data_IF_304881269660
#
_entry.id   IF_304881269660
#
_cell.length_a   1.000
_cell.length_b   1.000
_cell.length_c   1.000
_cell.angle_alpha   90.00
_cell.angle_beta   90.00
_cell.angle_gamma   90.00
#
_symmetry.space_group_name_H-M   'P 1'
#
loop_
_entity.id
_entity.type
_entity.pdbx_description
1 polymer ?
#
# COMPACT_ATOMS: atom_id res chain seq x y z
N UNK A 1 40.23 14.39 -12.56
CA UNK A 1 39.00 14.70 -12.78
C UNK A 1 37.87 13.34 -11.32
N UNK A 2 38.55 14.03 -10.62
CA UNK A 2 37.98 13.47 -9.29
C UNK A 2 36.61 14.75 -8.40
N UNK A 3 37.22 16.02 -8.99
CA UNK A 3 35.85 16.70 -8.41
C UNK A 3 34.67 16.86 -9.31
N UNK A 4 34.88 16.82 -10.70
CA UNK A 4 33.69 16.86 -11.78
C UNK A 4 32.78 15.69 -11.13
N UNK A 5 33.01 14.38 -10.58
CA UNK A 5 31.79 13.62 -10.41
C UNK A 5 31.35 13.76 -8.95
N UNK A 6 32.46 14.33 -7.67
CA UNK A 6 31.07 14.85 -6.56
C UNK A 6 30.74 16.06 -7.14
N UNK A 7 30.72 16.68 -7.97
CA UNK A 7 29.84 17.81 -8.00
C UNK A 7 28.74 17.19 -8.85
N UNK A 8 28.85 16.45 -9.86
CA UNK A 8 27.81 15.95 -10.46
C UNK A 8 26.96 14.57 -9.80
N UNK A 9 27.66 13.97 -8.18
CA UNK A 9 26.76 13.78 -7.49
C UNK A 9 26.02 14.37 -6.60
N UNK A 10 26.47 15.68 -6.51
CA UNK A 10 26.11 16.61 -5.17
C UNK A 10 24.90 17.21 -5.74
N UNK A 11 25.14 17.69 -7.57
CA UNK A 11 23.66 17.82 -8.51
C UNK A 11 22.91 16.98 -8.51
N UNK A 12 22.88 15.36 -8.94
CA UNK A 12 22.17 14.20 -9.15
C UNK A 12 21.48 14.49 -7.46
N UNK A 13 22.43 14.08 -6.54
CA UNK A 13 21.23 14.00 -5.59
C UNK A 13 20.63 14.80 -5.02
N UNK A 14 20.53 16.39 -5.42
CA UNK A 14 20.05 17.75 -5.51
C UNK A 14 19.04 17.62 -6.17
N UNK A 15 19.32 16.74 -7.71
CA UNK A 15 18.31 16.74 -8.57
C UNK A 15 17.13 15.56 -8.14
N UNK A 16 17.83 14.22 -7.48
CA UNK A 16 16.99 13.48 -7.41
C UNK A 16 15.91 13.83 -6.19
N UNK A 17 16.72 14.33 -4.98
CA UNK A 17 15.94 14.92 -3.65
C UNK A 17 14.70 15.95 -4.35
N UNK A 18 15.12 16.91 -4.94
CA UNK A 18 13.90 17.25 -5.81
C UNK A 18 12.88 17.01 -7.08
N UNK A 19 13.32 15.70 -8.10
CA UNK A 19 12.96 15.04 -8.98
C UNK A 19 11.12 14.09 -7.72
N UNK A 20 12.00 13.41 -6.83
CA UNK A 20 11.30 12.88 -5.81
C UNK A 20 10.30 13.54 -4.99
N UNK A 21 10.37 14.77 -4.79
CA UNK A 21 9.49 15.81 -4.23
C UNK A 21 8.61 15.91 -4.93
N UNK A 22 9.10 16.19 -6.28
CA UNK A 22 7.97 16.90 -7.39
C UNK A 22 6.94 16.12 -8.15
N UNK A 23 7.94 14.43 -8.02
CA UNK A 23 6.54 13.94 -8.22
C UNK A 23 5.92 13.17 -7.37
N UNK A 24 6.17 13.29 -5.80
CA UNK A 24 5.43 13.13 -4.70
C UNK A 24 4.24 14.40 -4.33
N UNK A 25 4.63 15.30 -4.44
CA UNK A 25 3.92 16.32 -4.50
C UNK A 25 2.82 16.08 -6.00
N UNK A 26 3.07 15.84 -7.19
CA UNK A 26 2.18 15.81 -8.09
C UNK A 26 1.76 14.52 -7.87
N UNK A 27 1.59 13.95 -7.15
CA UNK A 27 1.09 12.35 -6.96
C UNK A 27 -0.55 13.04 -5.80
N UNK A 28 0.16 13.73 -4.90
CA UNK A 28 -0.42 14.41 -3.47
C UNK A 28 -1.43 15.09 -4.53
N UNK A 29 -1.41 16.21 -5.18
CA UNK A 29 -2.10 17.40 -6.27
C UNK A 29 -2.79 16.60 -7.18
N UNK A 30 -2.60 15.51 -8.03
CA UNK A 30 -2.85 15.11 -8.90
C UNK A 30 -4.31 13.97 -8.58
N UNK A 31 -4.83 13.77 -7.22
CA UNK A 31 -5.69 13.46 -7.01
C UNK A 31 -6.19 13.85 -5.61
N UNK A 32 -7.68 14.78 -5.86
CA UNK A 32 -8.33 15.50 -4.91
C UNK A 32 -8.19 14.95 -3.68
N UNK A 33 -8.49 15.42 -2.52
CA UNK A 33 -8.97 14.67 -1.61
C UNK A 33 -9.54 13.33 -1.14
N UNK A 34 -11.13 14.03 -1.92
CA UNK A 34 -11.97 13.00 -1.73
C UNK A 34 -11.75 11.85 -2.60
N UNK A 35 -10.89 11.97 -3.56
CA UNK A 35 -10.25 10.79 -4.47
C UNK A 35 -9.11 9.50 -3.73
N UNK A 36 -8.67 10.55 -2.44
CA UNK A 36 -7.52 9.87 -1.85
C UNK A 36 -8.66 9.17 -1.01
N UNK A 37 -9.25 9.83 -0.19
CA UNK A 37 -10.41 9.07 0.57
C UNK A 37 -10.83 7.98 0.03
N UNK A 38 -11.31 7.92 -1.18
CA UNK A 38 -12.20 6.77 -1.97
C UNK A 38 -11.82 5.83 -1.65
N UNK A 39 -10.12 5.68 -2.86
CA UNK A 39 -9.46 4.10 -2.14
C UNK A 39 -9.19 4.32 -0.92
N UNK A 40 -8.96 4.61 -0.10
CA UNK A 40 -8.61 4.29 1.70
C UNK A 40 -9.98 3.80 1.54
N UNK A 41 -11.29 4.01 1.84
CA UNK A 41 -12.35 3.55 1.96
C UNK A 41 -12.43 1.96 1.04
N UNK A 42 -12.58 2.23 -0.27
CA UNK A 42 -12.76 0.74 -0.93
C UNK A 42 -11.40 0.35 -0.43
N UNK A 43 -10.37 0.67 -0.28
CA UNK A 43 -9.51 -0.82 0.58
C UNK A 43 -9.54 -1.41 1.85
N UNK A 44 -10.10 -0.28 2.75
CA UNK A 44 -10.37 -0.55 4.12
C UNK A 44 -11.77 -1.45 4.63
N UNK A 45 -13.04 -1.56 3.18
CA UNK A 45 -14.18 -1.72 3.15
C UNK A 45 -13.56 -3.46 2.49
N UNK A 46 -12.58 -3.48 1.67
CA UNK A 46 -12.17 -4.82 0.68
C UNK A 46 -11.25 -5.41 2.26
N UNK A 47 -10.73 -5.24 2.81
CA UNK A 47 -9.95 -5.50 3.80
C UNK A 47 -10.48 -6.02 4.79
N UNK A 48 -11.41 -4.89 5.45
CA UNK A 48 -12.99 -5.94 6.19
C UNK A 48 -13.45 -6.89 6.11
N UNK A 49 -14.32 -7.03 4.71
CA UNK A 49 -14.33 -7.74 4.09
C UNK A 49 -13.94 -8.82 4.09
N UNK A 50 -12.60 -9.43 3.49
CA UNK A 50 -11.65 -10.39 3.66
C UNK A 50 -11.41 -10.74 4.61
N UNK A 51 -10.72 -10.37 6.02
CA UNK A 51 -10.95 -10.52 7.25
C UNK A 51 -12.22 -11.20 7.78
N UNK A 52 -13.05 -10.85 7.37
CA UNK A 52 -14.59 -11.47 8.15
C UNK A 52 -14.42 -12.76 6.85
N UNK A 53 -14.73 -12.92 5.74
CA UNK A 53 -14.55 -13.93 4.97
C UNK A 53 -13.37 -14.91 4.95
N UNK A 54 -12.24 -14.88 5.46
CA UNK A 54 -11.07 -15.54 6.03
C UNK A 54 -11.32 -16.42 7.35
N UNK A 55 -12.13 -15.30 8.53
CA UNK A 55 -12.11 -15.85 10.04
C UNK A 55 -13.52 -16.58 9.54
N UNK A 56 -14.53 -16.62 8.13
CA UNK A 56 -15.74 -17.73 8.24
C UNK A 56 -15.47 -18.74 7.95
N UNK A 57 -14.19 -18.93 6.77
CA UNK A 57 -13.75 -19.83 5.92
C UNK A 57 -13.27 -20.71 7.32
N UNK A 58 -12.20 -20.03 7.70
CA UNK A 58 -11.56 -21.46 9.01
C UNK A 58 -12.80 -21.94 9.97
N UNK A 59 -13.65 -21.00 10.18
CA UNK A 59 -14.83 -21.49 11.28
C UNK A 59 -16.00 -22.65 10.54
N UNK A 60 -15.59 -22.18 9.16
CA UNK A 60 -16.64 -23.94 8.55
C UNK A 60 -15.56 -24.82 8.41
N UNK A 61 -14.72 -24.60 8.28
CA UNK A 61 -13.72 -25.40 8.20
C UNK A 61 -13.55 -26.45 9.39
N UNK A 62 -13.48 -25.46 10.56
CA UNK A 62 -13.51 -26.31 11.97
C UNK A 62 -14.39 -26.65 12.31
N UNK A 63 -16.10 -26.31 11.96
CA UNK A 63 -17.01 -26.98 11.92
C UNK A 63 -16.96 -28.57 11.60
N UNK A 64 -16.60 -28.32 10.13
CA UNK A 64 -17.04 -29.68 9.45
C UNK A 64 -15.24 -30.74 9.99
N UNK A 65 -14.48 -30.07 10.78
CA UNK A 65 -13.44 -31.18 11.70
C UNK A 65 -14.05 -31.87 12.61
N UNK A 66 -15.01 -31.15 13.58
CA UNK A 66 -15.94 -31.50 14.39
C UNK A 66 -16.70 -32.51 14.18
N UNK A 67 -17.68 -31.77 13.34
CA UNK A 67 -18.53 -33.33 12.91
C UNK A 67 -18.24 -34.64 12.68
N UNK A 68 -16.74 -34.59 12.12
CA UNK A 68 -16.10 -36.07 12.27
C UNK A 68 -15.36 -36.93 12.90
N UNK A 69 -15.32 -35.88 14.10
CA UNK A 69 -15.24 -36.36 15.58
C UNK A 69 -16.34 -36.97 16.35
N UNK A 70 -17.76 -36.76 15.89
CA UNK A 70 -18.57 -37.19 16.99
C UNK A 70 -19.21 -38.52 16.19
N UNK A 71 -18.91 -38.62 15.23
CA UNK A 71 -19.54 -40.31 14.37
C UNK A 71 -17.57 -41.49 14.67
#
# INVERSE_FOLDING_TARGET
>A
MKMTHRVSEVIALGTSTTSATFWFTRLLDSYTPGQWAAIGVIGSLVFTALTLFVNIYFKWLAYRRDKFSEE
#
